data_IF_261768698660
#
_entry.id   IF_261768698660
#
_cell.length_a   1.000
_cell.length_b   1.000
_cell.length_c   1.000
_cell.angle_alpha   90.00
_cell.angle_beta   90.00
_cell.angle_gamma   90.00
#
_symmetry.space_group_name_H-M   'P 1'
#
loop_
_entity.id
_entity.type
_entity.pdbx_description
1 polymer ?
#
# COMPACT_ATOMS: atom_id res chain seq x y z
N UNK A 1 -5.91 -1.74 -33.66
CA UNK A 1 -5.51 -1.40 -32.03
C UNK A 1 -6.76 -0.04 -31.79
N UNK A 2 -7.57 -0.05 -30.74
CA UNK A 2 -7.65 0.80 -30.13
C UNK A 2 -6.46 1.72 -29.24
N UNK A 3 -6.36 2.78 -29.54
CA UNK A 3 -5.35 3.45 -28.76
C UNK A 3 -6.34 3.89 -27.81
N UNK A 4 -6.45 3.48 -26.44
CA UNK A 4 -6.76 3.42 -25.25
C UNK A 4 -6.37 5.60 -24.83
N UNK A 5 -7.21 6.44 -24.11
CA UNK A 5 -7.14 7.37 -24.47
C UNK A 5 -5.74 7.92 -23.88
N UNK A 6 -5.14 8.31 -24.28
CA UNK A 6 -3.50 9.07 -23.72
C UNK A 6 -3.93 10.26 -24.05
N UNK A 7 -3.72 10.94 -22.98
CA UNK A 7 -3.85 12.81 -22.53
C UNK A 7 -5.21 13.37 -23.50
N UNK A 8 -5.27 13.27 -24.20
CA UNK A 8 -6.10 14.29 -25.16
C UNK A 8 -7.57 13.39 -26.01
N UNK A 9 -7.86 12.50 -25.76
CA UNK A 9 -8.89 11.73 -26.64
C UNK A 9 -10.03 11.14 -25.66
N UNK A 10 -10.85 11.72 -25.69
CA UNK A 10 -12.10 10.94 -24.61
C UNK A 10 -13.06 11.05 -25.83
N UNK A 11 -14.31 10.52 -25.88
CA UNK A 11 -15.46 10.36 -26.45
C UNK A 11 -17.00 10.52 -25.46
N UNK A 12 -17.60 11.69 -26.18
CA UNK A 12 -18.69 12.02 -24.96
C UNK A 12 -20.26 11.94 -25.77
N UNK A 13 -21.27 11.12 -25.26
CA UNK A 13 -22.49 10.75 -25.76
C UNK A 13 -23.28 12.16 -24.58
N UNK A 14 -23.70 13.02 -25.87
CA UNK A 14 -24.60 14.01 -25.14
C UNK A 14 -26.33 13.20 -25.35
N UNK A 15 -26.91 12.86 -24.19
CA UNK A 15 -27.94 12.37 -24.06
C UNK A 15 -28.63 13.03 -24.51
N UNK A 16 -30.05 12.52 -25.62
CA UNK A 16 -31.12 13.31 -25.71
C UNK A 16 -32.56 13.28 -24.86
N UNK A 17 -32.80 14.40 -24.83
CA UNK A 17 -34.10 15.23 -24.12
C UNK A 17 -34.81 13.57 -23.07
N UNK A 18 -34.35 12.65 -24.18
CA UNK A 18 -35.50 11.04 -23.26
C UNK A 18 -34.35 10.09 -23.25
N UNK A 19 -32.99 10.86 -22.60
CA UNK A 19 -32.30 9.55 -22.12
C UNK A 19 -31.85 8.55 -23.04
N UNK A 20 -31.93 8.58 -23.88
CA UNK A 20 -30.93 7.44 -25.50
C UNK A 20 -29.80 8.01 -25.91
N UNK A 21 -28.72 7.12 -25.48
CA UNK A 21 -27.86 7.09 -25.97
C UNK A 21 -27.76 7.43 -27.50
N UNK A 22 -26.84 8.43 -27.86
CA UNK A 22 -26.46 8.66 -28.75
C UNK A 22 -26.01 7.77 -29.86
N UNK A 23 -26.14 7.51 -31.24
CA UNK A 23 -25.18 6.79 -32.19
C UNK A 23 -23.85 7.03 -31.87
N UNK A 24 -22.97 5.84 -32.20
CA UNK A 24 -21.45 6.18 -31.93
C UNK A 24 -20.87 7.35 -33.49
N UNK A 25 -21.62 6.83 -34.33
CA UNK A 25 -21.19 8.35 -35.22
C UNK A 25 -21.27 9.64 -34.98
N UNK A 26 -22.01 9.80 -33.68
CA UNK A 26 -22.69 11.46 -33.34
C UNK A 26 -21.08 11.77 -32.21
N UNK A 27 -20.28 10.55 -31.80
CA UNK A 27 -19.23 10.98 -30.51
C UNK A 27 -18.17 12.19 -31.00
N UNK A 28 -18.49 13.55 -30.53
CA UNK A 28 -17.19 14.46 -30.79
C UNK A 28 -16.39 13.95 -29.86
N UNK A 29 -15.00 14.08 -30.27
CA UNK A 29 -13.72 14.21 -29.13
C UNK A 29 -14.32 14.97 -28.08
N UNK A 30 -13.98 14.73 -27.07
CA UNK A 30 -13.80 15.62 -25.73
C UNK A 30 -12.10 15.49 -25.58
N UNK A 31 -12.04 16.98 -25.94
CA UNK A 31 -10.37 17.34 -25.36
C UNK A 31 -10.43 18.06 -24.17
N UNK A 32 -9.85 17.33 -23.25
CA UNK A 32 -9.40 18.01 -21.71
C UNK A 32 -9.61 17.03 -20.38
N UNK A 33 -9.46 17.12 -19.34
CA UNK A 33 -9.69 16.27 -18.21
C UNK A 33 -11.18 16.08 -18.30
N UNK A 34 -11.44 14.26 -18.57
CA UNK A 34 -12.81 13.96 -18.03
C UNK A 34 -12.40 12.88 -17.04
N UNK A 35 -12.43 12.48 -15.49
CA UNK A 35 -12.23 12.07 -14.53
C UNK A 35 -11.80 10.53 -15.01
N UNK A 36 -13.09 9.61 -14.86
CA UNK A 36 -12.71 8.46 -15.09
C UNK A 36 -12.13 8.13 -16.02
N UNK A 37 -12.53 8.48 -17.52
CA UNK A 37 -11.71 8.01 -18.60
C UNK A 37 -10.75 8.33 -18.63
N UNK A 38 -9.89 9.35 -17.82
CA UNK A 38 -8.49 9.40 -17.50
C UNK A 38 -7.46 9.12 -16.55
N UNK A 39 -8.18 8.40 -15.93
CA UNK A 39 -7.22 7.72 -14.50
C UNK A 39 -7.88 6.07 -14.76
N UNK A 40 -8.99 5.97 -15.15
CA UNK A 40 -8.93 4.32 -15.04
C UNK A 40 -8.65 3.64 -15.94
N UNK A 41 -7.73 3.87 -16.67
CA UNK A 41 -6.79 2.95 -17.31
C UNK A 41 -5.55 3.35 -16.71
N UNK A 42 -5.17 3.93 -15.62
CA UNK A 42 -3.74 4.20 -14.43
C UNK A 42 -4.51 3.20 -13.13
N UNK A 43 -5.54 3.00 -12.85
CA UNK A 43 -6.53 2.20 -11.80
C UNK A 43 -6.26 0.81 -12.33
N UNK A 44 -6.48 0.80 -13.55
CA UNK A 44 -6.71 -0.59 -13.86
C UNK A 44 -5.42 -1.57 -14.27
N UNK A 45 -4.19 -0.43 -14.37
CA UNK A 45 -2.61 -0.76 -14.58
C UNK A 45 -2.40 -1.44 -15.84
N UNK A 46 -3.46 -0.30 -17.08
CA UNK A 46 -2.86 -0.67 -18.30
C UNK A 46 -2.35 -0.14 -19.12
N UNK A 47 -1.79 0.85 -18.72
CA UNK A 47 -0.66 1.48 -19.89
C UNK A 47 0.20 0.88 -19.82
N UNK A 48 0.50 0.90 -21.13
CA UNK A 48 1.63 0.14 -21.41
C UNK A 48 2.91 1.05 -21.44
N UNK A 49 4.17 1.24 -20.91
CA UNK A 49 5.34 2.22 -20.52
C UNK A 49 5.41 2.70 -19.72
N UNK A 50 6.09 2.14 -18.49
CA UNK A 50 6.78 3.40 -17.40
C UNK A 50 6.47 4.67 -17.10
N UNK A 51 7.24 5.46 -18.54
CA UNK A 51 6.98 7.05 -18.59
C UNK A 51 5.46 7.42 -19.21
N UNK A 52 4.64 6.38 -19.74
CA UNK A 52 3.28 6.83 -19.70
C UNK A 52 2.67 6.93 -19.02
N UNK A 53 2.82 5.84 -18.31
CA UNK A 53 1.59 5.74 -16.74
C UNK A 53 2.15 6.53 -15.78
N UNK A 54 3.80 7.54 -15.54
CA UNK A 54 4.26 8.53 -15.03
C UNK A 54 3.76 9.72 -15.57
N UNK A 55 3.30 9.90 -16.54
CA UNK A 55 3.19 11.47 -17.41
C UNK A 55 1.68 11.43 -17.48
N UNK A 56 0.87 9.80 -16.82
CA UNK A 56 -0.94 10.21 -16.88
C UNK A 56 -0.91 10.54 -15.60
N UNK A 57 -0.40 10.02 -14.82
CA UNK A 57 -0.44 10.29 -13.16
C UNK A 57 -0.12 11.94 -12.98
N UNK A 58 0.68 12.34 -13.82
CA UNK A 58 1.07 13.83 -13.21
C UNK A 58 -0.20 14.50 -14.04
N UNK A 59 -0.59 14.47 -15.03
CA UNK A 59 -1.80 14.90 -15.94
C UNK A 59 -2.91 14.67 -15.40
N UNK A 60 -3.50 13.76 -14.70
CA UNK A 60 -4.62 13.39 -13.58
C UNK A 60 -4.31 13.94 -12.66
N UNK A 61 -3.47 14.39 -11.43
CA UNK A 61 -3.25 14.71 -10.45
C UNK A 61 -3.03 16.13 -10.43
N UNK A 62 -2.41 16.87 -11.69
CA UNK A 62 -2.84 18.20 -11.46
C UNK A 62 -4.47 18.41 -12.07
N UNK A 63 -4.88 17.82 -13.45
CA UNK A 63 -6.09 18.52 -13.73
C UNK A 63 -7.19 18.50 -12.59
N UNK A 64 -7.37 17.12 -11.64
CA UNK A 64 -7.99 16.77 -10.58
C UNK A 64 -7.26 18.04 -9.66
N UNK A 65 -6.34 18.33 -9.03
CA UNK A 65 -5.93 19.38 -8.15
C UNK A 65 -6.81 21.15 -8.87
N UNK A 66 -6.72 20.90 -9.99
CA UNK A 66 -7.11 22.60 -10.72
C UNK A 66 -8.37 22.30 -10.28
N UNK A 67 -9.57 21.21 -10.91
CA UNK A 67 -10.92 21.21 -10.45
C UNK A 67 -10.92 21.58 -8.86
N UNK A 68 -10.56 20.94 -8.29
CA UNK A 68 -10.22 21.13 -6.81
C UNK A 68 -10.14 22.50 -5.91
N UNK A 69 -8.82 23.23 -6.66
CA UNK A 69 -9.10 25.00 -6.10
C UNK A 69 -9.91 25.68 -6.93
N UNK A 70 -10.38 25.42 -8.42
CA UNK A 70 -11.40 26.30 -8.56
C UNK A 70 -13.09 26.22 -8.13
N UNK A 71 -12.88 25.21 -7.59
CA UNK A 71 -14.29 25.40 -6.83
C UNK A 71 -14.31 25.49 -5.29
N UNK A 72 -13.13 26.14 -4.81
CA UNK A 72 -13.19 26.74 -3.83
C UNK A 72 -12.57 25.94 -2.76
N UNK A 73 -11.93 24.52 -3.01
CA UNK A 73 -11.45 23.62 -2.23
C UNK A 73 -12.63 22.62 -2.10
N UNK A 74 -13.79 23.32 -2.56
CA UNK A 74 -14.91 22.18 -2.44
C UNK A 74 -15.89 21.33 -3.62
N UNK A 75 -14.57 20.73 -4.61
CA UNK A 75 -15.19 19.74 -5.40
C UNK A 75 -14.34 18.30 -4.41
N UNK A 76 -16.38 17.57 -4.87
CA UNK A 76 -15.61 16.15 -4.90
C UNK A 76 -16.40 15.58 -6.06
N UNK A 77 -14.73 14.65 -6.70
CA UNK A 77 -15.56 14.14 -7.63
C UNK A 77 -16.94 13.40 -7.52
N UNK A 78 -17.58 12.32 -8.86
CA UNK A 78 -18.34 11.66 -8.04
C UNK A 78 -17.71 10.38 -7.15
N UNK A 79 -18.41 9.73 -6.38
CA UNK A 79 -18.04 9.11 -5.33
C UNK A 79 -17.23 8.19 -5.51
N UNK A 80 -17.32 7.22 -6.32
CA UNK A 80 -16.87 5.88 -7.23
C UNK A 80 -15.69 6.67 -7.83
N UNK A 81 -15.65 7.84 -8.79
CA UNK A 81 -14.45 8.02 -9.38
C UNK A 81 -13.48 8.93 -8.46
N UNK A 82 -14.08 9.45 -6.73
CA UNK A 82 -12.48 9.60 -5.88
C UNK A 82 -12.47 8.44 -5.12
N UNK A 83 -13.18 6.98 -4.89
CA UNK A 83 -12.57 6.33 -4.47
C UNK A 83 -11.52 5.50 -5.15
N UNK A 84 -11.76 5.77 -6.83
CA UNK A 84 -10.39 4.87 -7.71
C UNK A 84 -9.37 6.08 -7.69
N UNK A 85 -9.43 6.92 -7.75
CA UNK A 85 -8.63 8.14 -7.51
C UNK A 85 -6.77 8.34 -6.99
N UNK A 86 -7.23 7.65 -5.53
CA UNK A 86 -5.82 7.22 -4.97
C UNK A 86 -5.21 6.21 -5.27
N UNK A 87 -6.06 4.97 -5.31
CA UNK A 87 -4.99 3.94 -6.24
C UNK A 87 -4.79 3.78 -7.80
N UNK A 88 -4.98 4.66 -8.23
CA UNK A 88 -4.62 5.02 -9.61
C UNK A 88 -3.08 5.63 -9.13
N UNK A 89 -2.87 6.28 -8.22
CA UNK A 89 -1.51 6.68 -8.25
C UNK A 89 -0.05 5.79 -7.60
N UNK A 90 -1.13 4.59 -6.99
CA UNK A 90 -0.43 3.81 -6.15
C UNK A 90 -0.08 3.13 -7.66
N UNK A 91 -0.81 2.49 -8.59
CA UNK A 91 -0.09 1.75 -10.30
C UNK A 91 0.46 2.30 -10.78
N UNK A 92 0.67 4.01 -10.73
CA UNK A 92 1.79 4.43 -11.78
C UNK A 92 2.60 4.43 -10.71
N UNK A 93 3.08 3.86 -9.86
CA UNK A 93 4.91 4.13 -9.44
C UNK A 93 5.80 3.34 -10.14
N UNK A 94 6.74 5.16 -9.69
CA UNK A 94 8.07 5.23 -10.50
C UNK A 94 9.33 4.61 -9.37
N UNK A 95 9.16 4.46 -8.06
CA UNK A 95 9.39 4.14 -6.72
C UNK A 95 9.69 5.59 -6.43
N UNK A 96 9.09 6.93 -7.10
CA UNK A 96 9.05 8.24 -6.68
C UNK A 96 8.20 8.28 -5.44
N UNK A 97 8.54 9.37 -4.27
CA UNK A 97 7.79 9.43 -3.53
C UNK A 97 7.02 10.40 -3.85
N UNK A 98 6.88 11.27 -4.79
CA UNK A 98 5.61 11.98 -5.08
C UNK A 98 4.37 11.08 -5.80
N UNK A 99 4.66 10.43 -6.30
CA UNK A 99 3.36 9.17 -6.44
C UNK A 99 2.39 8.77 -5.08
N UNK A 100 3.00 8.42 -3.46
CA UNK A 100 2.60 8.03 -2.41
C UNK A 100 2.50 9.11 -2.04
N UNK A 101 2.67 10.34 -2.34
CA UNK A 101 2.47 12.21 -1.77
C UNK A 101 0.88 12.42 -2.40
N UNK A 102 0.52 11.72 -4.19
CA UNK A 102 -0.46 12.26 -4.70
C UNK A 102 -1.98 11.17 -4.30
N UNK A 103 -1.09 9.75 -3.74
CA UNK A 103 -1.91 9.55 -3.09
C UNK A 103 -2.60 9.11 -2.34
N UNK A 104 -1.87 9.78 -1.35
CA UNK A 104 -2.28 9.87 0.19
C UNK A 104 -2.70 11.43 0.41
N UNK A 105 -3.12 12.50 -0.33
CA UNK A 105 -3.56 13.60 -0.49
C UNK A 105 -4.81 13.66 -1.09
N UNK A 106 -5.25 12.65 -2.11
CA UNK A 106 -6.52 11.95 -2.22
C UNK A 106 -7.12 11.27 -1.37
N UNK A 107 -6.52 10.05 -0.78
CA UNK A 107 -6.75 9.25 0.21
C UNK A 107 -7.63 10.10 1.68
N UNK A 108 -6.65 11.05 1.90
CA UNK A 108 -7.24 12.40 2.99
C UNK A 108 -8.25 13.15 2.52
N UNK A 109 -8.09 13.62 0.96
CA UNK A 109 -9.67 14.16 0.96
C UNK A 109 -11.20 13.49 0.98
N UNK A 110 -10.65 12.25 0.51
CA UNK A 110 -11.88 11.57 0.08
C UNK A 110 -12.28 10.66 1.94
N UNK A 111 -11.55 10.78 2.60
CA UNK A 111 -11.71 10.32 4.18
C UNK A 111 -12.53 11.57 5.00
N UNK A 112 -11.90 12.91 4.50
CA UNK A 112 -12.37 14.00 5.02
C UNK A 112 -13.80 14.08 4.37
N UNK A 113 -13.84 13.76 3.06
CA UNK A 113 -15.52 13.95 2.58
C UNK A 113 -16.47 12.59 3.38
N UNK A 114 -15.97 11.54 3.19
CA UNK A 114 -16.95 10.49 3.97
C UNK A 114 -17.13 10.93 5.82
N UNK A 115 -16.23 11.55 6.43
CA UNK A 115 -16.26 11.69 7.66
C UNK A 115 -17.59 13.25 7.78
N UNK A 116 -17.24 14.12 7.22
CA UNK A 116 -18.28 15.33 6.65
C UNK A 116 -19.88 14.75 6.28
N UNK A 117 -19.60 13.64 5.39
CA UNK A 117 -20.80 13.04 5.01
C UNK A 117 -21.63 12.05 6.25
N UNK A 118 -20.64 11.92 6.77
CA UNK A 118 -21.42 10.94 8.11
C UNK A 118 -21.81 11.90 8.85
N UNK A 119 -20.95 12.90 9.58
CA UNK A 119 -21.30 13.74 10.36
C UNK A 119 -22.97 14.59 10.11
N UNK A 120 -23.21 14.56 8.79
CA UNK A 120 -23.97 15.63 9.05
C UNK A 120 -25.57 14.46 8.04
N UNK A 121 -25.65 13.21 8.68
CA UNK A 121 -26.34 11.94 8.46
C UNK A 121 -27.11 11.66 9.63
N UNK A 122 -28.49 11.72 9.61
CA UNK A 122 -29.10 11.06 11.34
C UNK A 122 -28.43 9.40 11.36
N UNK A 123 -28.05 8.45 10.39
CA UNK A 123 -27.91 7.11 10.19
C UNK A 123 -26.40 6.89 10.50
N UNK A 124 -25.35 8.42 10.96
CA UNK A 124 -23.91 8.55 10.89
C UNK A 124 -23.13 7.88 9.65
N UNK A 125 -22.37 7.30 9.89
CA UNK A 125 -21.46 6.52 8.79
C UNK A 125 -22.28 5.34 8.29
N UNK A 126 -23.16 4.76 8.63
CA UNK A 126 -24.07 3.82 8.15
C UNK A 126 -25.31 4.35 6.49
N UNK A 127 -25.17 5.50 6.68
CA UNK A 127 -25.87 6.39 5.51
C UNK A 127 -24.58 6.50 4.33
N UNK A 128 -23.49 6.68 4.23
CA UNK A 128 -22.34 7.00 3.53
C UNK A 128 -22.36 5.61 2.99
N UNK A 129 -21.42 6.04 1.90
CA UNK A 129 -21.54 4.92 0.65
C UNK A 129 -20.10 4.18 0.97
N UNK A 130 -20.80 3.20 1.37
CA UNK A 130 -19.86 1.78 1.77
C UNK A 130 -18.48 1.40 1.29
N UNK A 131 -18.59 1.73 0.40
CA UNK A 131 -17.15 1.09 -0.54
C UNK A 131 -15.98 2.31 -0.36
N UNK A 132 -16.58 3.48 0.24
CA UNK A 132 -15.38 3.86 0.87
C UNK A 132 -14.50 3.99 1.72
N UNK A 133 -15.20 3.52 2.67
CA UNK A 133 -14.40 2.91 4.00
C UNK A 133 -13.64 1.53 3.61
N UNK A 134 -14.70 0.65 2.64
CA UNK A 134 -13.82 -0.32 2.16
C UNK A 134 -12.44 0.00 1.36
N UNK A 135 -12.57 0.88 0.37
CA UNK A 135 -10.66 1.00 0.02
C UNK A 135 -10.31 1.71 0.85
N UNK A 136 -10.53 2.55 1.45
CA UNK A 136 -9.47 3.29 2.81
C UNK A 136 -8.79 2.08 3.44
N UNK A 137 -9.54 1.11 4.20
CA UNK A 137 -9.09 -0.03 4.84
C UNK A 137 -8.11 -0.93 3.03
N UNK A 138 -8.66 -1.00 2.45
CA UNK A 138 -7.60 -1.82 1.15
C UNK A 138 -6.77 -0.87 1.10
N UNK A 139 -6.41 0.27 0.38
CA UNK A 139 -5.33 0.66 0.25
C UNK A 139 -4.15 0.97 1.15
N UNK A 140 -5.06 1.17 2.44
CA UNK A 140 -3.78 0.92 3.78
C UNK A 140 -3.28 -0.11 3.60
N UNK A 141 -4.08 -1.16 4.10
CA UNK A 141 -3.21 -2.95 3.59
C UNK A 141 -2.57 -3.02 2.53
N UNK A 142 -2.84 -2.94 1.23
CA UNK A 142 -2.80 -3.22 0.26
C UNK A 142 -1.32 -2.24 -0.67
N UNK A 143 -1.79 -0.90 -0.26
CA UNK A 143 -0.69 -0.31 -0.94
C UNK A 143 0.21 0.95 -0.24
N UNK A 144 -0.49 1.33 0.75
CA UNK A 144 0.41 2.10 1.73
C UNK A 144 1.32 0.99 2.52
N UNK A 145 0.82 -0.15 3.41
CA UNK A 145 1.97 -1.04 3.74
C UNK A 145 2.46 -1.49 3.10
N UNK A 146 1.60 -1.79 2.10
CA UNK A 146 1.86 -2.62 0.84
C UNK A 146 2.08 -4.70 1.18
N UNK A 147 0.97 -4.74 1.48
CA UNK A 147 0.96 -6.21 2.13
C UNK A 147 0.44 -6.57 0.90
N UNK A 148 1.39 -7.91 0.15
CA UNK A 148 0.96 -8.74 -0.75
C UNK A 148 1.09 -10.21 -0.88
N UNK A 149 0.17 -10.83 -0.40
CA UNK A 149 -0.11 -12.23 0.17
C UNK A 149 -0.60 -12.96 -0.56
N UNK A 150 0.62 -14.21 -0.99
CA UNK A 150 0.55 -15.34 -2.13
C UNK A 150 0.79 -16.67 -0.88
N UNK A 151 -0.99 -16.87 -0.91
CA UNK A 151 -1.25 -18.09 0.10
C UNK A 151 -1.16 -19.63 -0.34
N UNK A 152 -0.99 -19.60 -2.10
CA UNK A 152 -0.35 -20.82 -2.65
C UNK A 152 1.15 -21.48 -2.23
N UNK A 153 1.80 -19.79 -1.80
CA UNK A 153 3.77 -20.13 -1.58
C UNK A 153 3.56 -20.29 -0.23
N UNK A 154 2.43 -19.93 0.88
CA UNK A 154 2.95 -19.75 2.36
C UNK A 154 3.64 -18.85 2.47
N UNK A 155 3.87 -17.29 1.03
CA UNK A 155 4.75 -16.49 1.29
C UNK A 155 4.23 -15.09 1.28
N UNK A 156 4.56 -14.21 2.14
CA UNK A 156 3.98 -12.66 1.56
C UNK A 156 5.34 -11.63 1.76
N UNK A 157 4.95 -10.72 1.16
CA UNK A 157 5.72 -9.70 1.15
C UNK A 157 4.92 -8.17 2.08
N UNK A 158 5.62 -7.44 2.03
CA UNK A 158 5.32 -5.79 2.58
C UNK A 158 6.06 -5.34 1.79
N UNK A 159 5.79 -3.73 1.55
CA UNK A 159 6.26 -2.52 0.91
C UNK A 159 5.66 -1.43 1.22
N UNK A 160 6.15 -0.81 2.25
CA UNK A 160 5.94 0.72 2.53
C UNK A 160 6.29 1.37 2.02
N UNK A 161 5.03 2.92 1.56
CA UNK A 161 4.69 3.25 0.77
C UNK A 161 4.47 4.43 1.57
N UNK A 162 4.86 4.73 2.37
CA UNK A 162 4.40 6.33 3.44
C UNK A 162 4.73 7.42 2.42
N UNK A 163 3.67 8.48 2.70
CA UNK A 163 4.29 9.55 1.68
C UNK A 163 5.59 10.66 2.73
N UNK A 164 5.89 11.75 1.64
CA UNK A 164 7.26 12.22 1.97
C UNK A 164 7.06 12.93 3.28
N UNK A 165 6.25 13.73 3.46
CA UNK A 165 5.57 14.66 4.91
C UNK A 165 5.55 13.74 5.83
N UNK A 166 5.87 12.27 6.22
CA UNK A 166 5.60 11.82 7.22
C UNK A 166 7.05 11.58 8.16
N UNK A 167 7.01 11.83 8.97
CA UNK A 167 8.34 12.20 9.99
C UNK A 167 8.26 10.72 11.01
N UNK A 168 9.30 10.82 11.91
CA UNK A 168 9.63 9.85 13.28
C UNK A 168 8.60 9.49 13.68
N UNK A 169 7.63 10.49 14.16
CA UNK A 169 6.75 10.71 14.98
C UNK A 169 5.51 9.99 14.24
N UNK A 170 5.51 9.76 12.75
CA UNK A 170 4.23 9.39 11.88
C UNK A 170 4.21 7.60 11.94
N UNK A 171 3.31 6.86 12.20
CA UNK A 171 3.18 5.32 11.74
C UNK A 171 1.48 4.79 11.05
N UNK A 172 2.36 4.01 10.44
CA UNK A 172 0.44 3.20 9.92
C UNK A 172 1.01 2.31 10.63
N UNK A 173 -0.55 1.40 11.92
CA UNK A 173 -0.51 0.20 12.05
C UNK A 173 -1.84 -0.33 11.48
N UNK A 174 -1.72 -1.39 11.54
CA UNK A 174 -2.55 -2.54 11.19
C UNK A 174 -2.62 -3.40 12.24
N UNK A 175 -3.80 -3.60 12.77
CA UNK A 175 -4.19 -4.68 13.63
C UNK A 175 -5.15 -6.02 13.18
N UNK A 176 -4.85 -7.25 13.37
CA UNK A 176 -5.30 -8.44 13.17
C UNK A 176 -5.48 -8.72 11.45
N UNK A 177 -4.33 -8.41 11.30
CA UNK A 177 -4.46 -8.60 9.58
C UNK A 177 -4.52 -10.22 9.46
N UNK A 178 -5.35 -10.63 8.75
CA UNK A 178 -5.13 -12.72 8.71
C UNK A 178 -4.47 -12.96 7.52
N UNK A 179 -3.25 -13.40 7.75
CA UNK A 179 -2.23 -14.47 7.15
C UNK A 179 -3.23 -15.52 6.80
N UNK A 180 -3.60 -15.76 5.74
CA UNK A 180 -4.12 -17.15 5.45
C UNK A 180 -3.93 -18.09 4.55
N UNK A 181 -3.11 -19.57 5.21
CA UNK A 181 -3.00 -20.60 4.01
C UNK A 181 -4.02 -21.52 3.82
N UNK A 182 -4.25 -22.39 2.57
CA UNK A 182 -5.22 -23.04 2.05
C UNK A 182 -4.48 -24.00 1.49
N UNK A 183 -2.93 -23.93 1.76
CA UNK A 183 -1.99 -25.27 1.18
C UNK A 183 -2.77 -26.62 1.99
N UNK A 184 -2.72 -27.83 0.57
CA UNK A 184 -3.29 -29.10 1.33
C UNK A 184 -2.13 -29.25 2.46
N UNK A 185 -3.49 -29.80 3.68
CA UNK A 185 -2.62 -29.92 5.01
C UNK A 185 -1.92 -29.29 5.89
N UNK A 186 -2.09 -27.83 5.07
CA UNK A 186 -1.40 -26.40 6.09
C UNK A 186 -2.96 -25.24 5.54
N UNK A 187 -3.79 -25.85 6.55
CA UNK A 187 -5.07 -24.73 6.57
C UNK A 187 -4.78 -24.02 7.58
N UNK A 188 -4.32 -22.61 7.82
CA UNK A 188 -4.41 -21.95 8.82
C UNK A 188 -4.92 -20.27 8.71
N UNK A 189 -5.27 -19.54 9.89
CA UNK A 189 -5.52 -18.25 9.77
C UNK A 189 -4.68 -17.35 10.91
N UNK A 190 -3.60 -16.95 10.83
CA UNK A 190 -2.87 -15.96 11.53
C UNK A 190 -2.80 -14.83 11.44
N UNK A 191 -3.48 -14.20 12.62
CA UNK A 191 -3.12 -13.27 12.65
C UNK A 191 -2.22 -12.01 13.08
N UNK A 192 -2.01 -11.00 12.53
CA UNK A 192 -0.29 -10.34 12.97
C UNK A 192 -0.83 -8.72 12.85
N UNK A 193 -0.39 -7.90 13.70
CA UNK A 193 -0.54 -7.08 13.54
C UNK A 193 1.09 -5.91 13.10
N UNK A 194 0.87 -4.94 11.69
CA UNK A 194 1.80 -4.69 11.15
C UNK A 194 1.91 -3.28 10.99
N UNK A 195 3.23 -2.37 11.95
CA UNK A 195 3.29 -1.66 11.91
C UNK A 195 4.33 -0.67 10.73
N UNK A 196 4.38 0.21 10.04
CA UNK A 196 5.16 0.87 9.49
C UNK A 196 5.45 2.14 9.66
N UNK A 197 6.85 2.47 9.55
CA UNK A 197 7.49 4.10 10.04
C UNK A 197 8.63 4.55 9.50
N UNK A 198 8.31 5.72 9.22
CA UNK A 198 9.66 6.67 8.99
C UNK A 198 10.51 6.31 10.10
N UNK A 199 11.97 5.77 10.21
CA UNK A 199 12.90 5.73 11.48
C UNK A 199 13.87 6.43 11.27
N UNK A 200 14.19 7.64 10.66
CA UNK A 200 14.93 8.45 10.07
C UNK A 200 14.37 9.34 9.40
N UNK A 201 14.99 11.04 9.55
CA UNK A 201 15.52 11.87 8.68
C UNK A 201 15.52 11.76 7.30
N UNK A 202 16.53 10.69 7.18
CA UNK A 202 17.19 10.60 5.67
C UNK A 202 16.50 9.32 4.91
N UNK A 203 14.91 9.54 6.03
CA UNK A 203 13.87 8.59 5.20
C UNK A 203 14.36 6.77 4.81
N UNK A 204 15.14 6.30 6.08
CA UNK A 204 14.79 4.99 6.17
C UNK A 204 13.57 4.02 6.58
N UNK A 205 12.72 3.53 6.23
CA UNK A 205 11.70 2.52 6.74
C UNK A 205 11.91 1.22 7.62
N UNK A 206 11.14 1.18 8.30
CA UNK A 206 11.01 0.39 9.02
C UNK A 206 9.04 -0.66 8.79
N UNK A 207 9.02 -1.77 9.22
CA UNK A 207 8.00 -2.61 9.38
C UNK A 207 8.47 -3.51 10.68
N UNK A 208 7.24 -3.72 11.04
CA UNK A 208 7.25 -4.33 12.09
C UNK A 208 6.20 -5.68 12.08
N UNK A 209 6.72 -7.27 12.47
CA UNK A 209 4.96 -7.97 12.77
C UNK A 209 5.31 -8.06 14.15
N UNK A 210 4.27 -8.36 14.48
CA UNK A 210 3.45 -8.54 15.96
C UNK A 210 2.84 -9.74 15.77
N UNK A 211 2.81 -10.55 16.65
CA UNK A 211 1.98 -11.49 16.92
C UNK A 211 1.57 -12.03 18.60
N UNK A 212 0.51 -10.26 18.48
CA UNK A 212 0.14 -10.10 20.03
C UNK A 212 -1.20 -10.83 20.37
N UNK A 213 -1.90 -11.80 19.60
CA UNK A 213 -2.62 -12.70 19.77
C UNK A 213 -2.64 -13.95 19.84
N UNK A 214 -3.24 -14.43 18.76
CA UNK A 214 -2.45 -16.26 18.56
C UNK A 214 -1.14 -15.68 18.07
N UNK A 215 -0.53 -17.28 18.14
CA UNK A 215 1.03 -17.02 18.09
C UNK A 215 0.88 -18.22 16.92
N UNK A 216 1.87 -17.95 15.74
CA UNK A 216 2.61 -19.02 15.17
C UNK A 216 2.60 -20.46 15.62
N UNK A 217 3.37 -20.54 16.73
CA UNK A 217 3.49 -21.74 17.12
C UNK A 217 2.30 -22.38 17.61
N UNK A 218 1.27 -21.45 17.91
CA UNK A 218 -0.34 -22.08 18.38
C UNK A 218 -1.16 -22.78 17.56
N UNK A 219 -0.40 -22.53 16.29
CA UNK A 219 -1.55 -23.16 15.33
C UNK A 219 -1.28 -24.70 15.38
N UNK A 220 -2.51 -25.46 15.38
CA UNK A 220 -1.90 -26.91 15.65
C UNK A 220 -2.62 -27.24 14.35
N UNK A 221 -2.81 -26.93 13.18
CA UNK A 221 -3.76 -27.33 11.73
C UNK A 221 -2.69 -27.50 10.93
N UNK A 222 -1.38 -27.31 11.23
CA UNK A 222 -0.30 -26.76 10.47
C UNK A 222 1.34 -27.07 11.03
N UNK A 223 2.03 -27.88 9.98
CA UNK A 223 3.54 -27.00 10.78
C UNK A 223 4.60 -26.87 9.60
N UNK A 224 3.60 -25.88 8.92
CA UNK A 224 4.33 -25.27 7.82
C UNK A 224 5.10 -24.80 8.00
N UNK A 225 5.96 -23.59 6.93
CA UNK A 225 6.70 -22.12 7.41
C UNK A 225 6.13 -21.15 6.68
N UNK A 226 5.51 -20.10 6.99
CA UNK A 226 4.96 -18.92 6.42
C UNK A 226 6.55 -17.91 6.32
N UNK A 227 6.44 -18.00 5.04
CA UNK A 227 8.05 -17.01 4.49
C UNK A 227 7.42 -15.04 4.64
N UNK A 228 8.20 -14.89 4.96
CA UNK A 228 8.01 -12.66 4.40
C UNK A 228 9.14 -12.53 3.81
N UNK A 229 8.94 -11.65 2.82
CA UNK A 229 9.80 -10.65 2.00
C UNK A 229 9.39 -9.71 2.59
N UNK A 230 10.04 -8.95 3.51
CA UNK A 230 10.46 -7.03 3.64
C UNK A 230 11.14 -6.69 2.37
N UNK A 231 10.07 -5.60 1.45
CA UNK A 231 10.57 -5.00 0.84
C UNK A 231 10.56 -2.99 1.07
N UNK A 232 11.04 -2.59 0.32
CA UNK A 232 11.08 -1.16 0.72
C UNK A 232 11.06 -0.11 -0.42
N UNK A 233 10.05 0.85 -0.09
CA UNK A 233 10.55 1.68 -1.35
C UNK A 233 11.71 2.41 -1.92
N UNK A 234 11.79 2.40 -3.27
CA UNK A 234 13.29 3.19 -3.05
C UNK A 234 12.70 4.71 -3.47
N UNK A 235 11.67 5.48 -2.78
CA UNK A 235 11.78 6.75 -2.65
C UNK A 235 12.73 7.36 -1.08
N UNK A 236 13.44 6.66 -0.82
CA UNK A 236 14.28 6.56 0.10
C UNK A 236 15.71 6.11 -0.65
N UNK A 237 16.97 6.87 0.07
CA UNK A 237 18.10 5.93 -0.32
C UNK A 237 19.00 4.99 0.65
N UNK A 238 18.99 3.67 0.55
CA UNK A 238 19.46 2.76 1.90
C UNK A 238 20.50 2.25 1.16
N UNK A 239 21.52 2.33 2.07
CA UNK A 239 22.70 2.10 1.99
C UNK A 239 22.80 0.19 2.32
N UNK A 240 21.71 -0.48 3.92
CA UNK A 240 21.81 -1.60 4.14
C UNK A 240 20.70 -1.70 4.69
N UNK A 241 20.35 -2.84 5.05
CA UNK A 241 18.90 -3.48 5.83
C UNK A 241 19.63 -4.16 6.97
N UNK A 242 18.30 -4.08 7.85
CA UNK A 242 19.06 -5.05 9.23
C UNK A 242 17.22 -5.73 9.37
N UNK A 243 17.17 -7.11 9.56
CA UNK A 243 15.75 -7.55 10.13
C UNK A 243 16.55 -8.35 11.63
N UNK A 244 15.57 -8.16 12.55
CA UNK A 244 15.47 -8.77 13.96
C UNK A 244 14.18 -9.45 13.85
N UNK A 245 14.46 -10.33 14.89
CA UNK A 245 13.58 -11.61 15.42
C UNK A 245 13.50 -11.60 16.87
N UNK A 246 12.80 -11.05 17.41
CA UNK A 246 12.32 -11.35 19.07
C UNK A 246 11.35 -12.68 19.15
N UNK A 247 11.93 -13.55 19.97
CA UNK A 247 11.08 -14.83 20.24
C UNK A 247 10.70 -14.85 21.50
N UNK A 248 9.58 -15.95 21.88
CA UNK A 248 8.69 -15.52 23.11
C UNK A 248 9.43 -15.90 24.75
N UNK A 249 10.66 -16.52 24.82
CA UNK A 249 11.35 -16.45 25.52
C UNK A 249 12.75 -14.92 25.60
N UNK A 250 12.11 -14.17 25.43
CA UNK A 250 12.82 -12.91 24.97
C UNK A 250 14.51 -12.88 24.26
N UNK A 251 15.07 -13.94 23.75
CA UNK A 251 15.91 -14.03 22.96
C UNK A 251 15.90 -13.14 21.73
N UNK A 252 16.82 -12.79 21.34
CA UNK A 252 16.99 -11.82 19.69
C UNK A 252 17.85 -12.05 18.98
N UNK A 253 17.90 -12.61 17.49
CA UNK A 253 18.65 -12.66 16.67
C UNK A 253 18.61 -10.96 15.71
N UNK A 254 19.30 -10.91 15.64
CA UNK A 254 19.68 -10.02 14.73
C UNK A 254 20.84 -9.71 13.75
N UNK A 255 20.37 -9.13 12.55
CA UNK A 255 21.31 -9.55 10.86
C UNK A 255 21.59 -7.99 10.19
N UNK A 256 22.27 -8.11 9.78
CA UNK A 256 22.86 -6.61 8.40
C UNK A 256 23.08 -7.24 7.63
N UNK A 257 22.35 -6.75 6.58
CA UNK A 257 22.40 -7.17 4.98
C UNK A 257 22.62 -5.97 4.28
N UNK A 258 23.21 -6.23 3.36
CA UNK A 258 23.10 -5.69 1.93
C UNK A 258 21.82 -5.05 1.16
N UNK A 259 21.54 -4.23 0.72
CA UNK A 259 20.71 -4.10 0.09
C UNK A 259 20.56 -3.78 -1.51
N UNK A 260 19.46 -4.64 -2.25
CA UNK A 260 19.48 -4.76 -3.79
C UNK A 260 18.58 -3.34 -4.27
N UNK A 261 19.00 -3.06 -5.04
CA UNK A 261 18.36 -2.29 -5.79
C UNK A 261 17.42 -2.95 -7.10
N UNK A 262 16.46 -3.51 -6.42
CA UNK A 262 15.32 -4.13 -8.01
C UNK A 262 14.56 -3.52 -8.59
N UNK A 263 14.09 -3.20 -9.36
CA UNK A 263 12.88 -2.26 -10.22
C UNK A 263 11.90 -1.31 -9.23
N UNK A 264 11.84 -0.87 -8.53
CA UNK A 264 10.96 -0.13 -7.79
C UNK A 264 11.05 -0.39 -6.16
N UNK A 265 11.62 -1.33 -5.45
CA UNK A 265 12.29 -1.27 -4.26
C UNK A 265 13.50 -2.06 -3.96
N UNK A 266 13.77 -1.43 -2.84
CA UNK A 266 15.03 -2.27 -2.19
C UNK A 266 14.45 -3.38 -1.28
N UNK A 267 15.36 -4.25 -1.26
CA UNK A 267 15.05 -5.77 -0.35
C UNK A 267 16.54 -6.19 0.22
N UNK A 268 16.41 -6.83 1.27
CA UNK A 268 17.98 -7.46 2.11
C UNK A 268 18.31 -8.50 1.01
N UNK A 269 19.93 -8.39 0.95
CA UNK A 269 20.31 -9.61 -0.04
C UNK A 269 21.19 -9.77 1.24
N UNK A 270 21.65 -11.61 0.86
CA UNK A 270 22.70 -11.99 1.48
C UNK A 270 24.39 -11.93 0.61
N UNK A 271 25.08 -12.57 1.08
CA UNK A 271 26.81 -12.04 0.33
C UNK A 271 26.97 -12.71 -1.02
N UNK A 272 25.72 -13.69 -1.44
CA UNK A 272 25.50 -14.17 -2.25
C UNK A 272 24.78 -13.28 -3.41
N UNK A 273 24.10 -12.55 -2.96
CA UNK A 273 23.23 -11.53 -4.01
C UNK A 273 22.16 -12.08 -3.71
N UNK A 274 21.29 -13.07 -3.03
CA UNK A 274 20.11 -13.66 -3.14
C UNK A 274 19.32 -12.75 -1.91
N UNK A 275 18.23 -12.60 -2.31
CA UNK A 275 16.76 -11.75 -1.89
C UNK A 275 16.99 -12.43 -0.24
N UNK A 276 17.04 -11.91 1.16
CA UNK A 276 16.59 -12.98 2.45
C UNK A 276 15.04 -12.71 2.37
N UNK A 277 14.74 -13.78 3.04
CA UNK A 277 13.70 -14.02 3.15
C UNK A 277 13.61 -14.10 4.96
N UNK A 278 12.40 -14.47 5.17
CA UNK A 278 11.94 -14.42 7.05
C UNK A 278 11.20 -15.67 7.09
N UNK A 279 11.61 -16.73 7.38
CA UNK A 279 11.21 -18.01 7.97
C UNK A 279 9.85 -17.46 9.53
N UNK A 280 8.99 -18.12 9.19
CA UNK A 280 8.08 -17.82 10.48
C UNK A 280 7.77 -19.49 10.83
N UNK A 281 7.83 -20.19 11.35
CA UNK A 281 7.25 -21.48 11.74
C UNK A 281 6.40 -21.50 12.14
N UNK A 282 5.23 -22.07 11.73
CA UNK A 282 3.86 -22.54 12.25
C UNK A 282 3.34 -24.13 12.58
N UNK A 283 2.75 -24.01 13.86
CA UNK A 283 3.16 -25.04 14.30
C UNK A 283 3.42 -25.41 15.92
N UNK A 284 2.84 -26.34 16.56
CA UNK A 284 3.64 -27.02 17.83
C UNK A 284 5.27 -27.08 18.24
N UNK A 285 5.33 -28.03 17.00
CA UNK A 285 6.28 -28.61 16.68
C UNK A 285 7.27 -27.40 16.27
N UNK A 286 7.21 -26.35 16.26
CA UNK A 286 8.15 -25.30 15.79
C UNK A 286 9.52 -24.84 16.65
N UNK A 287 10.79 -25.29 16.15
CA UNK A 287 11.63 -25.23 17.62
C UNK A 287 11.96 -23.92 17.80
N UNK A 288 11.32 -22.73 17.26
CA UNK A 288 11.90 -20.93 17.88
C UNK A 288 10.49 -20.87 17.81
N UNK A 289 9.74 -20.34 18.76
CA UNK A 289 8.43 -19.33 18.98
C UNK A 289 8.55 -18.09 18.60
N UNK A 290 8.37 -17.29 17.44
CA UNK A 290 8.54 -15.68 17.15
C UNK A 290 7.35 -15.39 17.57
N UNK A 291 8.23 -14.01 18.59
CA UNK A 291 6.85 -13.24 19.04
C UNK A 291 6.84 -11.92 18.31
N UNK A 292 7.93 -11.42 17.55
CA UNK A 292 8.25 -10.36 16.71
C UNK A 292 9.04 -9.90 16.01
N UNK A 293 8.65 -9.49 14.65
CA UNK A 293 9.76 -9.51 13.59
C UNK A 293 10.09 -8.01 13.22
N UNK A 294 11.07 -7.38 12.95
CA UNK A 294 11.22 -5.90 12.74
C UNK A 294 12.61 -5.78 11.32
N UNK A 295 12.11 -5.30 10.02
CA UNK A 295 12.96 -5.22 9.20
C UNK A 295 12.97 -3.86 8.66
N UNK A 296 14.35 -3.36 8.62
CA UNK A 296 14.33 -1.77 8.17
C UNK A 296 15.39 -1.65 6.81
N UNK A 297 15.14 -0.70 5.93
CA UNK A 297 16.43 -0.41 5.59
C UNK A 297 16.73 0.93 6.14
N UNK A 298 18.23 1.28 5.99
CA UNK A 298 18.89 2.51 6.90
C UNK A 298 20.07 2.83 5.72
N UNK A 299 20.50 4.44 6.33
CA UNK A 299 21.60 5.18 5.65
C UNK A 299 22.57 4.84 6.38
N UNK A 300 22.52 4.84 7.62
CA UNK A 300 23.40 4.65 8.47
C UNK A 300 23.09 3.49 9.77
N UNK A 301 23.97 2.10 10.19
CA UNK A 301 23.59 1.39 11.00
C UNK A 301 23.86 1.91 12.09
N UNK A 302 24.12 2.96 12.22
CA UNK A 302 23.71 3.70 13.91
C UNK A 302 22.03 4.05 14.01
N UNK A 303 21.61 3.77 13.18
CA UNK A 303 19.87 3.79 13.04
C UNK A 303 19.46 2.72 13.21
N UNK A 304 20.08 1.34 13.68
CA UNK A 304 19.30 0.37 14.04
C UNK A 304 18.66 0.17 15.65
N UNK A 305 19.08 1.14 15.98
CA UNK A 305 18.80 1.32 17.28
C UNK A 305 17.06 1.17 17.57
N UNK A 306 16.10 1.42 16.68
CA UNK A 306 15.15 1.01 16.58
C UNK A 306 14.72 -0.95 16.36
N UNK A 307 15.27 -1.37 15.91
CA UNK A 307 15.46 -3.19 16.18
C UNK A 307 15.15 -3.39 17.79
N UNK A 308 16.07 -2.58 18.82
CA UNK A 308 16.01 -2.70 19.92
C UNK A 308 14.46 -2.14 20.54
N UNK A 309 14.45 -1.24 20.29
CA UNK A 309 13.15 -0.43 21.27
C UNK A 309 11.56 -0.71 20.97
N UNK A 310 11.76 -1.36 19.40
CA UNK A 310 10.45 -1.57 18.75
C UNK A 310 9.84 -0.12 18.00
N UNK A 311 9.40 -1.04 16.84
CA UNK A 311 8.34 0.08 16.54
C UNK A 311 7.18 0.48 17.62
N UNK A 312 6.94 1.65 17.81
CA UNK A 312 5.42 2.00 18.71
C UNK A 312 4.45 0.85 18.83
N UNK A 313 4.79 0.82 20.29
CA UNK A 313 3.85 -0.60 20.90
C UNK A 313 2.61 0.43 21.33
N UNK A 314 1.31 0.03 21.00
CA UNK A 314 0.41 0.85 20.97
C UNK A 314 0.12 1.86 22.98
N UNK A 315 -0.44 3.02 22.88
CA UNK A 315 -0.98 3.12 24.53
C UNK A 315 -2.02 3.18 24.10
#
# INVERSE_FOLDING_TARGET
MAQIGLKNYVYTTQTTSSGTSKPASDLTPLYGYVEEPNFFPLYKNVIIGEQKSIKQADYVNSSAESKYVNSNNNYTPGIESFTYLPSSFFHASDGSANRYDYAWKWMRRLARTQYVNASNSSDGIAATYPEVPFVLISDAVTKIIGLDFDGIRNAFSTLPRLPSNFSVSHYISLHNVPLYSNAPNSSYNLPVDIIAQKVDSTNSYAIQLAFNGLKPWQITTSSASLTWTPKFSMAVVATGCAIQTTYDDGTVSQKTYAVSNAPGYYTCIDSSGKVVTVNIPIGSAASTHVSKIIAMTYYNASATSILKTGLPAYQ
#
